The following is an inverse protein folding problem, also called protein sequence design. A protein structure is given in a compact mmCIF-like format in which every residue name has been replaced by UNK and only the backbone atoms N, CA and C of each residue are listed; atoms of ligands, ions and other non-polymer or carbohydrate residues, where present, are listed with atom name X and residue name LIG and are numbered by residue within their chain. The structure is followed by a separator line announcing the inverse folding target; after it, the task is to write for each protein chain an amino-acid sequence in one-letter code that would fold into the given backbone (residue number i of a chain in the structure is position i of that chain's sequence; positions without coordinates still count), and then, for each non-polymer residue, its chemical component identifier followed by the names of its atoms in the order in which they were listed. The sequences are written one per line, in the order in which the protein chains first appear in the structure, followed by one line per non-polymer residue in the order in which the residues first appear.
data_IF_114235458078
#
_entry.id   IF_114235458078
#
_cell.length_a   1.000
_cell.length_b   1.000
_cell.length_c   1.000
_cell.angle_alpha   90.00
_cell.angle_beta   90.00
_cell.angle_gamma   90.00
#
_symmetry.space_group_name_H-M   'P 1'
#
loop_
_entity.id
_entity.type
_entity.pdbx_description
1 polymer ?
#
# COMPACT_ATOMS: atom_id res chain seq x y z
N UNK A 1 47.35 -28.21 -9.53
CA UNK A 1 46.00 -28.16 -10.05
C UNK A 1 45.32 -27.43 -9.01
N UNK A 2 45.21 -26.37 -9.54
CA UNK A 2 44.15 -25.60 -8.61
C UNK A 2 43.05 -25.78 -9.17
N UNK A 3 42.37 -26.71 -7.82
CA UNK A 3 40.54 -26.50 -8.30
C UNK A 3 39.85 -25.32 -7.92
N UNK A 4 39.30 -25.23 -9.10
CA UNK A 4 38.12 -24.16 -8.92
C UNK A 4 36.53 -24.62 -8.42
N UNK A 5 35.93 -24.53 -7.23
CA UNK A 5 34.99 -24.96 -7.02
C UNK A 5 33.70 -23.64 -7.76
N UNK A 6 32.56 -23.89 -8.19
CA UNK A 6 31.74 -22.72 -8.52
C UNK A 6 31.49 -22.94 -7.65
N UNK A 7 31.15 -21.87 -6.29
CA UNK A 7 29.74 -21.48 -5.88
C UNK A 7 28.73 -21.24 -6.68
N UNK A 8 28.09 -21.77 -6.08
CA UNK A 8 26.50 -21.68 -7.27
C UNK A 8 25.78 -20.70 -6.13
N UNK A 9 26.05 -19.65 -6.18
CA UNK A 9 25.16 -18.67 -5.09
C UNK A 9 23.57 -18.68 -5.72
N UNK A 10 22.49 -19.14 -4.74
CA UNK A 10 21.72 -19.21 -5.12
C UNK A 10 20.79 -17.80 -4.88
N UNK A 11 20.61 -17.16 -5.51
CA UNK A 11 20.06 -15.53 -5.50
C UNK A 11 18.29 -16.05 -5.58
N UNK A 12 18.38 -16.26 -4.14
CA UNK A 12 16.52 -16.33 -3.19
C UNK A 12 16.05 -14.89 -4.32
N UNK A 13 14.91 -15.24 -5.08
CA UNK A 13 14.22 -13.84 -5.47
C UNK A 13 13.65 -14.10 -4.58
N UNK A 14 13.36 -13.12 -3.44
CA UNK A 14 12.53 -12.85 -2.27
C UNK A 14 11.61 -11.47 -3.12
N UNK A 15 10.18 -12.40 -3.44
CA UNK A 15 8.78 -11.90 -3.87
C UNK A 15 8.61 -11.17 -2.54
N UNK A 16 8.65 -10.16 -2.08
CA UNK A 16 7.98 -9.40 -1.62
C UNK A 16 6.82 -8.31 -1.55
N UNK A 17 6.01 -8.77 -0.60
CA UNK A 17 4.90 -8.22 -0.61
C UNK A 17 3.57 -7.71 0.51
N UNK A 18 2.55 -6.87 0.51
CA UNK A 18 1.85 -6.86 1.71
C UNK A 18 0.93 -6.37 1.85
N UNK A 19 0.31 -6.16 2.50
CA UNK A 19 -1.22 -5.51 2.32
C UNK A 19 -1.86 -5.20 3.83
N UNK A 20 -3.30 -4.52 3.53
CA UNK A 20 -3.42 -4.34 5.36
C UNK A 20 -4.70 -5.09 5.20
N UNK A 21 -4.42 -5.62 6.39
CA UNK A 21 -5.02 -6.71 7.44
C UNK A 21 -6.31 -6.12 8.12
N UNK A 22 -5.79 -5.17 8.79
CA UNK A 22 -6.92 -4.42 9.83
C UNK A 22 -6.74 -2.50 9.45
N UNK A 23 -7.82 -2.45 9.60
CA UNK A 23 -9.48 -2.52 8.84
C UNK A 23 -9.12 -3.24 7.54
N UNK A 24 -10.04 -4.53 7.02
CA UNK A 24 -9.43 -5.79 6.10
C UNK A 24 -9.38 -4.57 4.72
N UNK A 25 -8.53 -4.77 4.45
CA UNK A 25 -8.63 -3.85 2.77
C UNK A 25 -9.71 -4.76 2.01
N UNK A 26 -10.07 -4.37 0.91
CA UNK A 26 -10.91 -4.94 -0.27
C UNK A 26 -9.98 -6.04 -0.97
N UNK A 27 -9.06 -6.05 -1.14
CA UNK A 27 -7.77 -6.96 -1.67
C UNK A 27 -7.53 -8.18 -0.91
N UNK A 28 -7.92 -7.96 0.56
CA UNK A 28 -6.68 -8.64 1.76
C UNK A 28 -8.39 -9.81 1.75
N UNK A 29 -8.87 -10.03 1.10
CA UNK A 29 -9.93 -10.94 1.25
C UNK A 29 -9.55 -12.13 0.09
N UNK A 30 -9.25 -13.36 0.52
CA UNK A 30 -8.76 -14.27 0.19
C UNK A 30 -10.12 -14.91 -0.85
N UNK A 31 -9.77 -15.25 -2.51
CA UNK A 31 -10.70 -15.59 -2.76
C UNK A 31 -10.71 -15.28 -4.15
N UNK A 32 -11.63 -15.41 -5.32
CA UNK A 32 -10.97 -15.78 -6.98
C UNK A 32 -11.32 -14.33 -7.55
N UNK A 33 -11.23 -13.11 -6.77
CA UNK A 33 -11.00 -12.04 -7.46
C UNK A 33 -9.66 -11.29 -7.18
N UNK A 34 -8.68 -11.69 -5.85
CA UNK A 34 -7.65 -11.81 -6.38
C UNK A 34 -6.86 -13.09 -6.27
N UNK A 35 -7.06 -14.08 -6.82
CA UNK A 35 -6.53 -15.22 -6.96
C UNK A 35 -6.00 -15.96 -5.97
N UNK A 36 -6.78 -15.83 -5.21
CA UNK A 36 -6.38 -16.53 -3.71
C UNK A 36 -4.66 -15.83 -3.39
N UNK A 37 -4.75 -14.34 -4.00
CA UNK A 37 -3.10 -13.84 -3.53
C UNK A 37 -3.59 -12.61 -3.07
N UNK A 38 -3.93 -12.49 -1.70
CA UNK A 38 -3.94 -10.99 -0.79
C UNK A 38 -2.93 -10.24 -1.27
N UNK A 39 -1.94 -10.81 -1.37
CA UNK A 39 -0.23 -9.69 -1.36
C UNK A 39 -0.23 -9.82 -3.14
N UNK A 40 -0.86 -10.01 -4.09
CA UNK A 40 -0.87 -9.82 -5.10
C UNK A 40 -1.42 -8.31 -5.72
N UNK A 41 -1.70 -7.59 -5.13
CA UNK A 41 -2.42 -6.09 -5.27
C UNK A 41 -1.35 -5.00 -4.96
N UNK A 42 -0.28 -5.49 -5.51
CA UNK A 42 1.03 -4.28 -6.46
C UNK A 42 0.74 -3.85 -7.70
N UNK A 43 -0.50 -4.14 -7.97
CA UNK A 43 -0.51 -3.58 -9.64
C UNK A 43 0.01 -3.49 -10.40
N UNK A 44 0.66 -5.55 -10.36
CA UNK A 44 1.16 -6.12 -10.95
C UNK A 44 3.05 -6.04 -11.18
N UNK A 45 3.22 -5.45 -10.09
CA UNK A 45 4.99 -5.59 -10.18
C UNK A 45 5.81 -3.80 -10.31
N UNK A 46 4.39 -2.85 -10.53
CA UNK A 46 4.79 -2.00 -11.22
C UNK A 46 6.11 -0.97 -10.61
N UNK A 47 7.00 -1.56 -9.88
CA UNK A 47 8.48 -1.14 -9.93
C UNK A 47 8.92 -0.75 -11.24
N UNK A 48 8.95 -1.59 -12.17
CA UNK A 48 9.26 -1.37 -13.71
C UNK A 48 8.50 -0.37 -14.31
N UNK A 49 7.22 -0.31 -14.53
CA UNK A 49 5.83 1.00 -14.48
C UNK A 49 6.16 2.21 -13.99
N UNK A 50 6.59 2.22 -13.14
CA UNK A 50 6.28 3.23 -11.90
C UNK A 50 8.01 4.57 -12.40
N UNK A 51 9.05 3.35 -12.80
CA UNK A 51 10.01 3.73 -12.83
C UNK A 51 10.33 3.93 -14.73
N UNK A 52 9.30 3.60 -15.53
CA UNK A 52 9.75 3.62 -17.00
C UNK A 52 8.16 4.73 -17.58
N UNK A 53 8.37 5.72 -16.42
CA UNK A 53 7.11 6.69 -16.84
C UNK A 53 6.96 8.46 -15.45
N UNK A 54 8.04 9.09 -15.31
CA UNK A 54 8.40 10.33 -14.70
C UNK A 54 7.23 10.42 -13.62
N UNK A 55 6.84 9.04 -13.03
CA UNK A 55 5.84 9.09 -11.89
C UNK A 55 6.52 9.03 -10.39
N UNK A 56 6.35 10.91 -9.69
CA UNK A 56 7.04 10.69 -8.53
C UNK A 56 6.64 9.61 -7.54
N UNK A 57 7.63 9.16 -6.49
CA UNK A 57 7.11 7.93 -5.39
C UNK A 57 6.88 9.32 -4.11
N UNK A 58 5.58 9.10 -3.41
CA UNK A 58 4.37 8.51 -4.05
C UNK A 58 3.87 8.88 -5.52
N UNK A 59 3.37 7.96 -5.87
CA UNK A 59 2.61 8.57 -7.24
C UNK A 59 1.21 9.26 -6.97
N UNK A 60 1.03 10.40 -7.77
CA UNK A 60 -0.24 11.20 -7.35
C UNK A 60 -0.78 10.81 -8.64
N UNK A 61 -0.86 10.23 -9.45
CA UNK A 61 -1.75 9.96 -10.87
C UNK A 61 -1.68 10.93 -12.02
N UNK A 62 -0.77 11.75 -11.93
CA UNK A 62 -0.35 12.85 -12.34
C UNK A 62 -0.18 12.40 -13.72
N UNK A 63 0.61 10.77 -14.28
CA UNK A 63 0.49 10.14 -15.38
C UNK A 63 -0.63 9.31 -15.60
N UNK A 64 -1.16 9.44 -16.54
CA UNK A 64 -2.06 7.76 -16.86
C UNK A 64 -1.66 6.95 -16.84
N UNK A 65 -2.34 5.93 -16.09
CA UNK A 65 -1.75 4.40 -16.70
C UNK A 65 -1.09 3.86 -15.34
N UNK A 66 -0.74 4.10 -14.42
CA UNK A 66 0.79 4.44 -13.43
C UNK A 66 0.27 3.08 -12.46
N UNK A 67 -0.86 3.01 -11.70
CA UNK A 67 -1.58 1.64 -11.68
C UNK A 67 -2.92 2.30 -10.60
N UNK A 68 -3.24 0.73 -10.13
CA UNK A 68 -4.97 0.98 -9.00
C UNK A 68 -5.10 1.51 -7.90
N UNK A 69 -5.74 2.50 -7.79
CA UNK A 69 -5.88 3.41 -6.72
C UNK A 69 -6.25 1.96 -5.59
N UNK A 70 -6.83 0.71 -5.77
CA UNK A 70 -7.06 -0.35 -4.90
C UNK A 70 -6.30 -1.46 -4.89
N UNK A 71 -5.48 -1.20 -5.64
CA UNK A 71 -4.40 -2.41 -6.04
C UNK A 71 -4.88 -3.51 -7.37
N UNK A 72 -5.72 -3.06 -8.00
CA UNK A 72 -6.23 -3.23 -8.84
C UNK A 72 -5.45 -3.92 -10.58
N UNK A 73 -5.06 -5.09 -10.37
CA UNK A 73 -4.12 -5.11 -11.48
C UNK A 73 -4.27 -4.56 -12.94
N UNK A 74 -3.15 -4.45 -13.69
CA UNK A 74 -3.38 -4.37 -15.49
C UNK A 74 -4.26 -5.38 -16.04
N UNK A 75 -5.06 -5.26 -17.02
CA UNK A 75 -5.54 -6.27 -17.53
C UNK A 75 -4.75 -7.29 -18.55
N UNK A 76 -4.62 -8.83 -18.43
CA UNK A 76 -3.87 -9.17 -19.90
C UNK A 76 -2.73 -8.87 -19.69
N UNK A 77 -1.74 -9.17 -19.28
CA UNK A 77 -0.30 -8.73 -19.11
C UNK A 77 -0.01 -7.31 -19.88
N UNK A 78 -0.91 -6.11 -20.11
CA UNK A 78 -1.05 -5.45 -20.52
C UNK A 78 -0.75 -4.22 -20.38
N UNK A 79 -0.95 -2.96 -20.76
CA UNK A 79 -0.34 -1.92 -20.11
C UNK A 79 -1.75 -1.13 -19.80
N UNK A 80 -2.94 -1.56 -19.91
CA UNK A 80 -4.20 -1.14 -19.74
C UNK A 80 -5.05 -1.40 -18.29
N UNK A 81 -5.09 -0.26 -17.59
CA UNK A 81 -5.56 -0.80 -16.46
C UNK A 81 -7.01 -0.07 -16.77
N UNK A 82 -7.87 -0.92 -16.35
CA UNK A 82 -9.70 -1.21 -16.87
C UNK A 82 -9.79 0.76 -15.82
N UNK A 83 -11.68 1.46 -16.61
CA UNK A 83 -11.99 2.46 -16.09
C UNK A 83 -12.47 2.12 -14.61
N UNK A 84 -12.30 2.96 -13.47
CA UNK A 84 -12.03 2.63 -12.04
C UNK A 84 -13.99 1.82 -12.07
N UNK A 85 -15.20 2.06 -12.70
CA UNK A 85 -15.68 1.78 -12.61
C UNK A 85 -16.06 0.20 -13.12
N UNK A 86 -14.88 -0.40 -13.59
CA UNK A 86 -14.99 -2.04 -14.10
C UNK A 86 -14.30 -2.69 -12.99
N UNK A 87 -13.13 -1.93 -12.32
CA UNK A 87 -12.23 -2.54 -11.28
C UNK A 87 -12.55 -2.74 -10.36
N UNK A 88 -12.42 -4.21 -10.03
CA UNK A 88 -13.09 -4.81 -8.65
C UNK A 88 -12.97 -4.48 -7.10
N UNK A 89 -11.46 -3.97 -6.94
CA UNK A 89 -11.40 -3.70 -5.92
C UNK A 89 -12.03 -1.86 -5.98
N UNK A 90 -12.39 -1.32 -6.92
CA UNK A 90 -12.69 -0.27 -7.06
C UNK A 90 -14.02 0.04 -6.77
N UNK A 91 -14.93 -1.40 -6.56
CA UNK A 91 -16.44 -1.33 -6.11
C UNK A 91 -16.98 -1.32 -4.91
N UNK A 92 -17.17 -0.03 -4.02
CA UNK A 92 -17.33 -0.14 -2.47
C UNK A 92 -18.25 -1.49 -1.95
N UNK A 93 -17.62 -2.34 -0.85
CA UNK A 93 -17.94 -3.34 -0.45
C UNK A 93 -18.49 -2.61 1.01
N UNK A 94 -19.10 -3.84 2.01
CA UNK A 94 -19.85 -3.32 2.73
C UNK A 94 -18.36 -2.40 4.19
N UNK A 95 -19.00 -1.78 4.74
CA UNK A 95 -18.00 -1.52 6.34
C UNK A 95 -17.40 -2.35 7.02
N UNK A 96 -16.03 -2.28 7.28
CA UNK A 96 -14.90 -3.18 7.65
C UNK A 96 -14.90 -2.81 8.97
N UNK A 97 -14.50 -1.64 9.20
CA UNK A 97 -14.90 -1.09 11.11
C UNK A 97 -15.55 0.80 10.74
N UNK A 98 -16.07 1.10 12.20
CA UNK A 98 -16.39 2.20 12.37
C UNK A 98 -15.56 3.00 13.18
N UNK A 99 -15.06 4.00 13.23
CA UNK A 99 -14.09 5.23 13.90
C UNK A 99 -15.24 6.76 14.33
N UNK A 100 -14.51 7.05 15.32
CA UNK A 100 -15.23 8.62 15.68
C UNK A 100 -14.30 9.63 14.59
N UNK A 101 -14.65 10.31 14.48
CA UNK A 101 -14.15 11.70 14.45
C UNK A 101 -12.65 12.21 15.12
N UNK A 102 -11.67 12.47 14.57
CA UNK A 102 -10.59 12.55 15.07
C UNK A 102 -9.95 11.25 16.31
N UNK A 103 -10.79 10.07 15.90
CA UNK A 103 -9.89 8.81 16.73
C UNK A 103 -8.87 8.55 16.56
N UNK A 104 -7.81 8.58 17.37
CA UNK A 104 -6.83 7.12 16.66
C UNK A 104 -6.89 5.93 16.38
N UNK A 105 -6.89 5.70 15.39
CA UNK A 105 -6.98 4.53 14.70
C UNK A 105 -5.26 3.50 14.55
N UNK A 106 -5.76 2.19 14.75
CA UNK A 106 -4.60 1.04 14.27
C UNK A 106 -4.91 0.77 13.00
N UNK A 107 -3.78 0.67 12.18
CA UNK A 107 -3.57 0.23 11.26
C UNK A 107 -2.72 -1.00 10.83
N UNK A 108 -3.26 -2.65 10.50
CA UNK A 108 -2.03 -3.51 10.68
C UNK A 108 -2.12 -3.83 8.94
N UNK A 109 -0.80 -3.94 8.72
CA UNK A 109 -0.05 -4.42 7.57
C UNK A 109 0.76 -5.48 7.73
N UNK A 110 0.14 -6.36 7.26
CA UNK A 110 0.99 -7.96 6.89
C UNK A 110 2.20 -7.95 5.81
N UNK A 111 3.11 -8.18 6.27
CA UNK A 111 4.70 -8.33 5.61
C UNK A 111 5.18 -9.35 5.25
N UNK A 112 5.49 -9.85 3.95
CA UNK A 112 5.93 -10.85 3.71
C UNK A 112 7.70 -10.68 3.57
N UNK A 113 7.90 -9.41 3.58
CA UNK A 113 9.21 -9.29 3.09
C UNK A 113 9.04 -7.67 4.03
N UNK A 114 10.65 -6.98 4.17
CA UNK A 114 11.00 -6.13 4.93
C UNK A 114 11.06 -5.16 3.64
N UNK A 115 10.99 -4.92 2.61
CA UNK A 115 11.55 -3.45 2.00
C UNK A 115 11.60 -2.06 2.15
N UNK A 116 12.49 -1.66 2.08
CA UNK A 116 12.90 0.27 2.23
C UNK A 116 11.84 1.01 1.64
N UNK A 117 11.41 1.92 2.63
CA UNK A 117 10.31 2.39 1.83
C UNK A 117 9.51 3.03 3.74
N UNK A 118 8.20 3.84 2.80
CA UNK A 118 7.11 4.17 4.26
C UNK A 118 5.61 3.94 3.05
N UNK A 119 5.02 3.99 4.81
CA UNK A 119 3.50 3.41 4.09
C UNK A 119 2.92 5.29 4.36
N UNK A 120 1.85 5.09 3.70
CA UNK A 120 0.72 6.12 3.46
C UNK A 120 -0.72 5.92 3.72
N UNK A 121 -1.44 6.51 4.04
CA UNK A 121 -2.62 6.28 4.53
C UNK A 121 -3.64 7.80 4.41
N UNK A 122 -4.51 7.54 2.96
CA UNK A 122 -5.28 8.89 2.58
C UNK A 122 -6.95 8.30 2.86
N UNK A 123 -7.87 9.04 2.90
CA UNK A 123 -8.87 8.91 3.36
C UNK A 123 -9.55 9.58 1.99
N UNK A 124 -10.93 9.17 1.76
CA UNK A 124 -11.65 9.99 0.66
C UNK A 124 -13.32 10.08 1.20
N UNK A 125 -13.40 11.62 1.61
CA UNK A 125 -14.95 11.68 2.35
C UNK A 125 -15.94 11.38 0.96
N UNK A 126 -16.70 10.73 1.72
CA UNK A 126 -18.01 10.02 1.29
C UNK A 126 -17.49 8.40 0.33
N UNK A 127 -16.31 8.54 0.96
CA UNK A 127 -15.84 6.59 -0.03
C UNK A 127 -15.49 7.21 -1.13
N UNK A 128 -14.27 6.52 -1.12
CA UNK A 128 -14.15 5.75 -2.97
C UNK A 128 -14.09 5.15 -3.40
N UNK A 129 -15.20 5.14 -4.53
CA UNK A 129 -15.77 4.09 -5.64
C UNK A 129 -15.30 4.42 -7.02
N UNK A 130 -15.77 3.45 -7.85
CA UNK A 130 -15.12 3.65 -9.45
C UNK A 130 -16.33 3.94 -9.79
N UNK A 131 -17.71 3.82 -9.72
CA UNK A 131 -19.06 5.03 -9.76
C UNK A 131 -19.00 6.37 -9.70
N UNK A 132 -18.35 6.97 -8.44
CA UNK A 132 -18.01 8.13 -8.21
C UNK A 132 -16.93 9.35 -8.89
N UNK A 133 -16.34 7.98 -8.88
CA UNK A 133 -14.74 8.65 -9.64
C UNK A 133 -14.58 8.10 -10.66
N UNK A 134 -14.50 8.89 -12.02
CA UNK A 134 -14.66 8.10 -13.29
C UNK A 134 -13.25 8.04 -13.75
N UNK A 135 -12.38 8.38 -13.24
CA UNK A 135 -10.90 8.45 -13.89
C UNK A 135 -9.88 7.92 -11.89
N UNK A 136 -8.57 7.57 -12.45
CA UNK A 136 -7.65 6.84 -11.32
C UNK A 136 -7.35 8.69 -10.81
N UNK A 137 -7.37 9.36 -11.54
CA UNK A 137 -6.66 10.95 -11.13
C UNK A 137 -7.76 11.82 -10.39
N UNK A 138 -8.93 11.61 -10.47
CA UNK A 138 -10.02 12.07 -9.58
C UNK A 138 -9.84 11.50 -8.46
N UNK A 139 -10.16 10.32 -8.44
CA UNK A 139 -9.79 9.06 -6.97
C UNK A 139 -8.95 9.76 -6.05
N UNK A 140 -7.66 9.55 -7.01
CA UNK A 140 -6.39 10.24 -6.10
C UNK A 140 -6.51 11.60 -5.56
N UNK A 141 -7.59 12.58 -6.34
CA UNK A 141 -7.33 13.75 -6.04
C UNK A 141 -8.23 14.13 -5.06
N UNK A 142 -9.09 13.02 -4.63
CA UNK A 142 -9.73 13.13 -3.30
C UNK A 142 -9.05 12.35 -2.30
N UNK A 143 -8.38 11.42 -2.54
CA UNK A 143 -7.55 10.87 -1.30
C UNK A 143 -6.34 12.04 -0.86
N UNK A 144 -6.02 12.74 -1.76
CA UNK A 144 -4.57 13.85 -1.51
C UNK A 144 -5.39 14.65 -0.79
N UNK A 145 -6.91 14.98 -0.50
CA UNK A 145 -7.66 15.88 0.54
C UNK A 145 -6.81 15.68 1.97
N UNK A 146 -7.14 14.16 2.06
CA UNK A 146 -6.84 13.86 3.43
C UNK A 146 -6.40 12.49 3.77
N UNK A 147 -4.44 12.93 3.76
CA UNK A 147 -3.30 12.42 4.37
C UNK A 147 -3.21 12.27 5.39
N UNK A 148 -3.64 11.02 5.83
CA UNK A 148 -3.58 10.88 7.32
C UNK A 148 -1.94 10.78 8.30
N UNK A 149 -2.18 11.58 8.79
CA UNK A 149 -0.77 11.69 9.95
C UNK A 149 -0.55 10.75 11.31
N UNK A 150 0.69 10.17 11.70
CA UNK A 150 0.79 9.34 12.62
C UNK A 150 0.56 10.05 13.57
N UNK A 151 0.08 9.28 14.70
CA UNK A 151 -0.12 9.93 16.32
C UNK A 151 1.17 9.57 16.69
N UNK A 152 2.07 10.42 17.82
CA UNK A 152 3.25 10.01 18.63
C UNK A 152 3.28 8.79 19.54
N UNK A 153 4.32 7.84 18.69
CA UNK A 153 4.01 6.59 18.79
C UNK A 153 3.99 6.86 20.38
N UNK A 154 4.67 7.48 21.44
CA UNK A 154 4.55 7.37 23.08
C UNK A 154 3.03 7.29 23.54
N UNK A 155 2.15 8.12 22.86
CA UNK A 155 0.70 7.97 23.34
C UNK A 155 0.21 6.40 23.36
N UNK A 156 1.26 5.63 22.67
CA UNK A 156 0.68 4.05 23.03
C UNK A 156 1.88 3.14 23.86
N UNK A 157 0.36 2.68 24.69
CA UNK A 157 1.51 2.11 26.18
C UNK A 157 2.68 1.22 25.68
N UNK A 158 2.53 0.58 25.03
CA UNK A 158 3.73 -0.43 24.52
C UNK A 158 5.00 0.50 23.66
N UNK A 159 4.55 1.48 22.87
CA UNK A 159 6.05 2.50 22.70
C UNK A 159 6.18 3.36 23.97
N UNK A 160 5.47 4.00 25.04
CA UNK A 160 5.59 4.80 25.97
C UNK A 160 7.17 4.60 26.63
N UNK A 161 7.15 3.26 27.35
CA UNK A 161 8.54 2.85 27.71
C UNK A 161 9.56 2.27 26.84
N UNK A 162 8.94 2.14 25.48
CA UNK A 162 10.20 1.09 25.06
C UNK A 162 11.64 1.75 24.76
N UNK A 163 12.13 1.34 25.10
CA UNK A 163 14.02 1.35 25.08
C UNK A 163 14.41 1.62 23.53
N UNK A 164 13.81 0.94 22.73
CA UNK A 164 14.07 1.16 21.25
C UNK A 164 13.03 1.66 20.69
N UNK A 165 12.79 3.07 20.82
CA UNK A 165 11.66 3.81 19.80
C UNK A 165 12.78 4.14 18.52
N UNK A 166 13.31 3.70 17.74
CA UNK A 166 13.96 3.84 16.78
C UNK A 166 13.51 2.67 15.60
N UNK A 167 14.23 2.41 14.43
CA UNK A 167 14.06 1.91 13.43
C UNK A 167 13.99 0.62 13.41
N UNK A 168 14.47 -0.19 14.33
CA UNK A 168 14.23 -2.11 14.52
C UNK A 168 12.68 -2.09 15.39
N UNK A 169 12.36 -1.27 16.01
CA UNK A 169 11.04 -1.77 16.23
C UNK A 169 9.60 -0.98 15.25
N UNK A 170 9.22 -2.09 14.19
CA UNK A 170 7.97 -1.74 13.48
C UNK A 170 7.18 -1.09 14.00
N UNK A 171 6.92 -1.21 15.16
CA UNK A 171 5.33 -0.65 15.78
C UNK A 171 5.66 0.40 16.42
N UNK A 172 6.92 1.21 17.09
CA UNK A 172 7.45 2.26 17.35
C UNK A 172 7.70 3.04 16.73
N UNK A 173 8.11 2.91 15.62
CA UNK A 173 9.16 3.90 14.68
C UNK A 173 8.97 5.57 15.32
N UNK A 174 10.04 6.08 15.11
CA UNK A 174 10.23 7.40 15.75
C UNK A 174 9.64 8.26 14.70
N UNK A 175 8.54 9.14 15.25
CA UNK A 175 8.43 10.53 13.90
C UNK A 175 9.48 11.48 12.93
N UNK A 176 8.78 11.46 12.18
CA UNK A 176 9.48 12.41 11.28
C UNK A 176 9.37 13.92 11.38
N UNK A 177 9.60 14.53 11.66
CA UNK A 177 9.13 15.74 11.81
C UNK A 177 9.04 16.77 10.55
N UNK A 178 9.54 16.29 9.32
CA UNK A 178 9.41 16.70 7.77
C UNK A 178 8.41 16.08 7.13
N UNK A 179 7.99 14.55 8.00
CA UNK A 179 6.73 14.21 6.92
C UNK A 179 6.19 13.27 8.19
N UNK A 180 5.02 13.72 9.01
CA UNK A 180 4.33 13.54 9.90
C UNK A 180 3.28 12.60 9.62
N UNK A 181 3.19 12.09 8.33
CA UNK A 181 2.35 11.18 7.75
C UNK A 181 3.35 9.43 7.69
N UNK A 182 4.80 10.13 7.72
CA UNK A 182 5.24 8.48 7.78
C UNK A 182 6.08 8.16 8.82
#
# INVERSE_FOLDING_TARGET
MLRLLPILSILAIVKGHGWIESPKARNAVAGPDNHYCRQCGNSGGTVNRISEKNAPFPDNHDADGTHGLCGDPFEGGGTNLPPPAQQTYMQQGPVKATYTRGQNIVIEMDLTVHHWGHFEYRICEGGLSGQKYPTQKAGQDCLNKNLLVRPDPKSRPECRNAKNIDASNYDCQPLDTAHPER
#
